data_IF_642109074021
#
_entry.id   IF_642109074021
#
_cell.length_a   1.000
_cell.length_b   1.000
_cell.length_c   1.000
_cell.angle_alpha   90.00
_cell.angle_beta   90.00
_cell.angle_gamma   90.00
#
_symmetry.space_group_name_H-M   'P 1'
#
loop_
_entity.id
_entity.type
_entity.pdbx_description
1 polymer ?
#
# COMPACT_ATOMS: atom_id res chain seq x y z
N UNK A 1 -2.63 6.03 18.08
CA UNK A 1 -2.57 6.37 16.84
C UNK A 1 -2.48 5.16 15.93
N UNK A 2 -3.42 5.14 15.16
CA UNK A 2 -3.48 3.94 13.94
C UNK A 2 -2.72 3.60 13.08
N UNK A 3 -2.29 2.60 13.21
CA UNK A 3 -0.76 1.77 12.45
C UNK A 3 -1.26 1.09 11.40
N UNK A 4 -0.30 0.77 10.55
CA UNK A 4 -0.55 -0.14 9.22
C UNK A 4 -0.90 -1.08 9.53
N UNK A 5 -1.49 -2.14 9.30
CA UNK A 5 -2.10 -3.59 10.19
C UNK A 5 -2.36 -4.29 8.67
N UNK A 6 -1.50 -5.07 9.20
CA UNK A 6 -2.32 -6.57 7.73
C UNK A 6 -3.46 -7.27 8.56
N UNK A 7 -4.27 -7.48 7.90
CA UNK A 7 -5.54 -8.64 7.88
C UNK A 7 -5.98 -9.81 7.62
N UNK A 8 -6.30 -10.85 7.86
CA UNK A 8 -5.93 -12.42 7.56
C UNK A 8 -7.69 -12.91 7.36
N UNK A 9 -8.36 -12.82 6.34
CA UNK A 9 -9.37 -12.89 5.71
C UNK A 9 -9.78 -15.19 5.67
N UNK A 10 -11.06 -15.75 6.43
CA UNK A 10 -10.82 -16.59 6.24
C UNK A 10 -11.12 -17.07 4.64
N UNK A 11 -10.67 -17.91 4.37
CA UNK A 11 -10.77 -18.44 2.58
C UNK A 11 -11.71 -19.88 3.40
N UNK A 12 -12.10 -20.57 2.41
CA UNK A 12 -13.06 -21.58 2.27
C UNK A 12 -12.77 -22.29 1.35
N UNK A 13 -12.52 -23.92 1.26
CA UNK A 13 -11.96 -24.35 -0.03
C UNK A 13 -13.04 -26.04 -0.53
N UNK A 14 -13.34 -26.05 -1.35
CA UNK A 14 -13.95 -26.71 -2.18
C UNK A 14 -14.25 -27.69 -3.10
N UNK A 15 -14.93 -28.21 -3.92
CA UNK A 15 -14.19 -28.93 -5.32
C UNK A 15 -14.51 -27.47 -6.12
N UNK A 16 -15.37 -26.45 -6.04
CA UNK A 16 -15.16 -25.52 -7.07
C UNK A 16 -14.33 -24.34 -7.28
N UNK A 17 -13.55 -24.81 -5.89
CA UNK A 17 -12.53 -23.36 -5.68
C UNK A 17 -12.32 -22.87 -4.42
N UNK A 18 -12.33 -22.25 -4.15
CA UNK A 18 -11.79 -21.00 -3.40
C UNK A 18 -12.92 -19.73 -2.76
N UNK A 19 -13.70 -19.60 -1.83
CA UNK A 19 -14.39 -18.23 -1.28
C UNK A 19 -13.98 -18.28 -0.18
N UNK A 20 -13.73 -16.55 -0.34
CA UNK A 20 -13.44 -15.65 0.93
C UNK A 20 -14.27 -14.57 0.68
N UNK A 21 -15.12 -14.49 2.44
CA UNK A 21 -15.96 -13.66 2.35
C UNK A 21 -14.94 -12.31 2.61
N UNK A 22 -15.19 -11.23 2.24
CA UNK A 22 -14.43 -9.78 2.53
C UNK A 22 -15.32 -8.94 2.96
N UNK A 23 -15.69 -8.58 4.44
CA UNK A 23 -16.96 -7.98 5.06
C UNK A 23 -16.20 -6.35 5.02
N UNK A 24 -16.79 -5.46 4.48
CA UNK A 24 -16.48 -3.82 4.30
C UNK A 24 -17.15 -3.47 4.99
N UNK A 25 -18.12 -4.29 5.86
CA UNK A 25 -18.44 -3.81 7.51
C UNK A 25 -17.63 -4.56 8.56
N UNK A 26 -16.80 -4.34 9.31
CA UNK A 26 -16.33 -5.30 10.21
C UNK A 26 -17.48 -5.11 11.29
N UNK A 27 -17.70 -6.02 12.38
CA UNK A 27 -18.34 -6.21 13.61
C UNK A 27 -17.66 -5.60 14.75
N UNK A 28 -18.24 -5.59 15.80
CA UNK A 28 -17.52 -5.44 17.06
C UNK A 28 -16.05 -6.16 17.30
N UNK A 29 -15.29 -5.04 17.46
CA UNK A 29 -13.92 -6.04 17.91
C UNK A 29 -12.39 -4.95 17.76
N UNK A 30 -11.14 -5.56 17.36
CA UNK A 30 -10.00 -4.93 16.78
C UNK A 30 -10.08 -4.52 15.51
N UNK A 31 -11.35 -4.52 14.86
CA UNK A 31 -11.47 -4.24 13.57
C UNK A 31 -12.99 -3.14 13.28
N UNK A 32 -12.74 -2.12 14.58
CA UNK A 32 -13.96 -1.06 14.29
C UNK A 32 -13.25 -0.18 13.62
N UNK A 33 -11.83 -0.21 13.27
CA UNK A 33 -11.01 0.79 12.21
C UNK A 33 -11.80 0.84 10.91
N UNK A 34 -12.37 -0.32 10.81
CA UNK A 34 -12.56 -0.19 9.20
C UNK A 34 -14.72 0.84 9.01
N UNK A 35 -15.36 0.50 10.39
CA UNK A 35 -16.43 1.19 9.84
C UNK A 35 -16.47 3.17 8.94
N UNK A 36 -15.51 2.62 8.21
CA UNK A 36 -15.04 4.21 7.25
C UNK A 36 -15.61 4.44 6.16
N UNK A 37 -16.34 5.36 5.67
CA UNK A 37 -17.50 5.21 4.53
C UNK A 37 -15.87 5.49 3.37
N UNK A 38 -16.17 4.30 2.25
CA UNK A 38 -14.95 4.06 1.55
C UNK A 38 -15.39 4.83 0.37
N UNK A 39 -15.11 5.70 -0.52
CA UNK A 39 -15.43 6.87 -1.71
C UNK A 39 -15.10 5.94 -2.77
N UNK A 40 -14.10 5.64 -2.95
CA UNK A 40 -13.86 5.45 -4.33
C UNK A 40 -12.73 3.96 -3.73
N UNK A 41 -12.65 3.03 -4.97
CA UNK A 41 -12.27 1.60 -5.73
C UNK A 41 -11.24 1.79 -6.26
N UNK A 42 -10.04 1.48 -6.47
CA UNK A 42 -8.87 1.94 -7.81
C UNK A 42 -8.62 0.41 -8.39
N UNK A 43 -8.57 0.00 -8.99
CA UNK A 43 -7.22 -1.13 -9.88
C UNK A 43 -5.75 -0.67 -10.51
N UNK A 44 -5.44 -1.59 -9.78
CA UNK A 44 -4.07 -1.60 -11.17
C UNK A 44 -3.89 -3.04 -10.84
N UNK A 45 -3.44 -3.41 -12.66
CA UNK A 45 -3.36 -4.20 -13.17
C UNK A 45 -1.70 -4.40 -14.06
N UNK A 46 -1.09 -5.34 -13.27
CA UNK A 46 0.00 -5.63 -13.66
C UNK A 46 0.69 -6.65 -14.28
N UNK A 47 1.03 -6.53 -15.52
CA UNK A 47 1.37 -7.63 -16.13
C UNK A 47 2.73 -8.19 -16.20
N UNK A 48 3.52 -7.45 -16.01
CA UNK A 48 4.75 -8.33 -15.16
C UNK A 48 5.26 -8.23 -13.73
N UNK A 49 6.08 -9.21 -13.50
CA UNK A 49 6.47 -8.59 -12.10
C UNK A 49 7.87 -7.48 -12.34
N UNK A 50 7.73 -7.50 -10.72
CA UNK A 50 8.61 -6.49 -10.66
C UNK A 50 8.76 -4.90 -10.92
N UNK A 51 7.02 -5.15 -10.97
CA UNK A 51 6.63 -3.54 -11.06
C UNK A 51 5.96 -2.93 -9.87
N UNK A 52 6.97 -1.78 -9.82
CA UNK A 52 6.56 -0.58 -8.53
C UNK A 52 6.56 0.44 -8.64
N UNK A 53 5.07 0.53 -7.88
CA UNK A 53 4.12 1.43 -7.67
C UNK A 53 4.77 2.56 -6.66
N UNK A 54 4.49 3.33 -6.67
CA UNK A 54 4.77 4.43 -5.21
C UNK A 54 6.39 5.19 -5.12
N UNK A 55 6.67 5.63 -3.47
CA UNK A 55 5.65 5.74 -2.50
C UNK A 55 4.81 7.37 -2.45
N UNK A 56 3.18 6.60 -2.97
CA UNK A 56 2.33 7.84 -2.94
C UNK A 56 1.45 8.49 -1.63
N UNK A 57 1.51 9.62 -0.95
CA UNK A 57 0.18 9.80 -0.51
C UNK A 57 -0.06 11.09 -1.01
N UNK A 58 -1.04 11.93 0.14
CA UNK A 58 -1.73 13.22 -0.12
C UNK A 58 -1.96 13.85 1.27
N UNK A 59 -1.56 15.27 1.04
CA UNK A 59 -1.55 15.86 2.16
C UNK A 59 -3.08 16.32 2.62
N UNK A 60 -3.10 17.00 4.15
CA UNK A 60 -4.36 17.09 4.33
C UNK A 60 -4.99 17.84 3.60
N UNK A 61 -6.09 19.03 3.64
CA UNK A 61 -7.17 18.36 4.05
C UNK A 61 -7.71 16.54 3.54
N UNK A 62 -6.60 15.96 2.21
CA UNK A 62 -6.95 15.58 1.24
C UNK A 62 -6.58 13.87 1.87
N UNK A 63 -5.53 13.75 3.11
CA UNK A 63 -5.22 12.72 3.04
C UNK A 63 -6.20 10.95 3.11
N UNK A 64 -5.63 10.23 2.79
CA UNK A 64 -6.38 9.10 2.09
C UNK A 64 -6.15 7.88 3.21
N UNK A 65 -7.20 7.23 3.44
CA UNK A 65 -6.70 5.61 4.45
C UNK A 65 -7.06 4.79 2.88
N UNK A 66 -6.31 3.91 3.43
CA UNK A 66 -6.43 2.71 2.00
C UNK A 66 -6.70 1.64 2.74
N UNK A 67 -7.01 0.82 2.07
CA UNK A 67 -7.73 -0.75 2.09
C UNK A 67 -7.46 -1.25 1.06
N UNK A 68 -6.36 -2.13 1.21
CA UNK A 68 -5.42 -2.59 -0.12
C UNK A 68 -5.49 -4.46 0.02
N UNK A 69 -5.89 -4.83 -1.49
CA UNK A 69 -6.15 -6.39 -1.15
C UNK A 69 -5.48 -6.82 -3.03
N UNK A 70 -4.71 -7.84 -2.80
CA UNK A 70 -4.31 -8.57 -3.74
C UNK A 70 -5.60 -9.49 -4.37
N UNK A 71 -6.43 -9.16 -5.70
CA UNK A 71 -6.71 -10.11 -6.54
C UNK A 71 -6.42 -11.30 -7.19
N UNK A 72 -5.10 -10.97 -7.53
CA UNK A 72 -3.92 -11.93 -8.12
C UNK A 72 -2.70 -12.03 -7.97
N UNK A 73 -2.08 -13.02 -8.03
CA UNK A 73 -0.36 -12.36 -7.55
C UNK A 73 -0.11 -12.22 -6.19
N UNK A 74 0.80 -11.77 -5.96
CA UNK A 74 1.82 -11.55 -4.60
C UNK A 74 2.20 -10.15 -4.71
N UNK A 75 2.08 -9.50 -3.87
CA UNK A 75 2.56 -8.06 -3.83
C UNK A 75 3.87 -7.93 -2.39
N UNK A 76 4.98 -7.44 -2.47
CA UNK A 76 5.60 -6.21 -1.29
C UNK A 76 5.15 -4.69 -1.55
N UNK A 77 4.57 -4.64 -0.07
CA UNK A 77 3.33 -3.20 0.25
C UNK A 77 4.84 -2.71 1.03
N UNK A 78 4.98 -1.36 0.73
CA UNK A 78 5.34 -0.30 1.74
C UNK A 78 4.78 0.72 2.35
N UNK A 79 5.22 0.71 3.33
CA UNK A 79 4.58 1.79 4.02
C UNK A 79 5.05 2.79 4.94
N UNK A 80 5.44 3.88 4.91
CA UNK A 80 6.05 4.93 5.52
C UNK A 80 5.78 5.64 6.34
N UNK A 81 5.61 5.83 7.61
CA UNK A 81 5.00 6.78 8.31
C UNK A 81 6.03 8.25 8.10
N UNK A 82 4.98 8.99 7.64
CA UNK A 82 5.03 10.64 7.46
C UNK A 82 4.13 11.30 8.01
N UNK A 83 3.68 11.42 9.48
CA UNK A 83 3.65 11.93 10.61
C UNK A 83 4.32 12.19 11.74
N UNK A 84 4.31 13.48 11.53
CA UNK A 84 5.62 14.41 12.49
C UNK A 84 5.25 13.94 13.54
N UNK A 85 4.28 14.06 14.32
CA UNK A 85 3.62 13.67 15.68
C UNK A 85 4.11 12.26 16.34
N UNK A 86 4.41 11.27 15.26
CA UNK A 86 4.67 10.04 15.25
C UNK A 86 5.98 9.52 16.08
N UNK A 87 6.04 8.78 16.50
CA UNK A 87 6.87 8.06 17.46
C UNK A 87 7.70 6.82 16.32
N UNK A 88 7.35 6.87 15.04
CA UNK A 88 7.68 6.12 14.12
C UNK A 88 7.93 6.97 12.52
N UNK A 89 7.97 8.35 13.04
CA UNK A 89 8.33 9.19 11.96
C UNK A 89 9.29 8.90 11.02
N UNK A 90 9.10 8.59 9.64
CA UNK A 90 10.13 8.27 8.36
C UNK A 90 10.46 7.00 8.52
N UNK A 91 9.95 5.79 9.40
CA UNK A 91 10.10 4.63 9.40
C UNK A 91 9.78 3.77 8.29
N UNK A 92 9.58 3.00 7.78
CA UNK A 92 9.27 1.96 6.44
C UNK A 92 8.60 0.36 7.73
N UNK A 93 7.76 0.09 7.18
CA UNK A 93 7.26 -0.90 7.12
C UNK A 93 6.79 -2.05 5.76
N UNK A 94 6.91 -3.25 6.05
CA UNK A 94 7.51 -4.14 4.52
C UNK A 94 5.59 -5.31 5.30
N UNK A 95 5.30 -5.42 4.07
CA UNK A 95 4.05 -6.50 4.35
C UNK A 95 3.91 -7.40 3.23
N UNK A 96 4.38 -8.73 2.97
CA UNK A 96 3.77 -9.23 2.08
C UNK A 96 2.57 -9.92 2.08
N UNK A 97 1.81 -9.28 0.75
CA UNK A 97 0.52 -9.15 0.72
C UNK A 97 -0.07 -10.19 -0.63
N UNK A 98 -1.03 -11.41 -0.27
CA UNK A 98 -1.84 -12.35 -0.96
C UNK A 98 -3.41 -12.02 -1.36
N UNK A 99 -3.36 -13.24 -1.88
CA UNK A 99 -5.29 -12.50 -2.13
C UNK A 99 -5.71 -13.25 -0.73
N UNK A 100 -5.41 -13.44 0.57
CA UNK A 100 -5.97 -14.15 1.39
C UNK A 100 -5.79 -12.77 2.72
N UNK A 101 -4.92 -11.28 2.49
CA UNK A 101 -4.42 -10.46 3.53
C UNK A 101 -4.89 -9.51 2.61
N UNK A 102 -5.55 -8.12 3.77
CA UNK A 102 -5.60 -6.94 3.05
C UNK A 102 -4.75 -5.68 4.08
N UNK A 103 -4.02 -5.42 3.41
CA UNK A 103 -3.36 -4.26 3.81
C UNK A 103 -4.35 -2.78 4.41
N UNK A 104 -4.98 -2.41 5.86
CA UNK A 104 -5.12 -1.06 6.00
C UNK A 104 -3.89 -0.54 6.24
N UNK A 105 -3.88 0.86 5.54
CA UNK A 105 -2.67 1.40 5.71
C UNK A 105 -3.70 3.63 5.96
N UNK A 106 -3.05 3.61 7.13
CA UNK A 106 -4.00 4.87 7.81
C UNK A 106 -3.89 6.18 7.20
N UNK A 107 -4.66 7.87 7.13
CA UNK A 107 -3.97 9.05 6.69
C UNK A 107 -2.51 8.67 7.43
N UNK A 108 -1.73 9.79 6.68
CA UNK A 108 -0.37 10.23 6.91
C UNK A 108 0.70 9.09 6.54
N UNK A 109 0.26 8.14 5.68
CA UNK A 109 1.49 7.48 5.19
C UNK A 109 1.78 7.76 4.13
N UNK A 110 3.21 7.15 3.27
CA UNK A 110 3.21 7.14 2.25
C UNK A 110 3.26 5.66 1.79
N UNK A 111 2.34 5.39 0.67
CA UNK A 111 2.60 4.05 0.53
C UNK A 111 3.07 3.49 -0.93
N UNK A 112 3.52 2.20 -1.38
CA UNK A 112 3.70 1.46 -2.61
C UNK A 112 3.94 -0.12 -2.64
N UNK A 113 4.35 -0.48 -3.49
CA UNK A 113 4.27 -2.37 -4.02
C UNK A 113 5.33 -2.34 -4.83
N UNK A 114 5.42 -3.29 -5.03
CA UNK A 114 6.40 -4.14 -5.84
C UNK A 114 5.63 -5.14 -5.97
N UNK A 115 5.30 -5.58 -7.17
CA UNK A 115 4.53 -7.12 -7.66
C UNK A 115 6.09 -8.25 -7.75
N UNK A 116 5.76 -9.46 -7.21
CA UNK A 116 6.30 -10.40 -7.29
C UNK A 116 6.02 -11.69 -8.43
N UNK A 117 5.03 -11.25 -8.88
CA UNK A 117 4.21 -12.28 -9.72
C UNK A 117 3.69 -11.79 -11.13
N UNK A 118 3.82 -11.97 -11.93
CA UNK A 118 3.55 -11.82 -13.56
C UNK A 118 1.59 -11.93 -13.09
N UNK A 119 1.27 -10.71 -14.49
CA UNK A 119 -0.51 -10.81 -13.82
C UNK A 119 -1.19 -10.33 -12.55
N UNK A 120 -0.06 -9.91 -11.95
CA UNK A 120 -0.47 -9.68 -10.12
C UNK A 120 -1.99 -7.96 -10.55
N UNK A 121 -2.99 -8.18 -9.95
CA UNK A 121 -3.83 -7.27 -9.64
C UNK A 121 -4.38 -7.10 -8.00
N UNK A 122 -4.15 -5.43 -8.42
CA UNK A 122 -4.12 -4.96 -7.09
C UNK A 122 -5.46 -4.03 -6.80
N UNK A 123 -6.29 -4.15 -6.09
CA UNK A 123 -7.49 -3.13 -5.74
C UNK A 123 -7.59 -2.39 -4.34
N UNK A 124 -7.28 -1.15 -4.48
CA UNK A 124 -7.27 -0.48 -3.01
C UNK A 124 -8.86 0.29 -3.09
N UNK A 125 -9.15 0.32 -1.48
CA UNK A 125 -10.42 1.55 -1.33
C UNK A 125 -9.73 2.75 -0.67
N UNK A 126 -10.29 3.53 -1.02
CA UNK A 126 -10.03 4.86 0.01
C UNK A 126 -11.32 5.79 0.14
N UNK A 127 -11.12 6.76 1.77
CA UNK A 127 -11.83 7.01 1.90
C UNK A 127 -11.46 8.82 1.68
N UNK A 128 -11.02 9.35 0.78
CA UNK A 128 -11.15 10.85 0.55
C UNK A 128 -10.80 10.46 -1.07
N UNK A 129 -11.01 12.03 -1.60
CA UNK A 129 -11.62 12.21 -3.11
C UNK A 129 -9.95 12.62 -3.32
N UNK A 130 -9.60 12.01 -5.10
CA UNK A 130 -8.31 12.19 -5.66
C UNK A 130 -7.74 13.88 -5.33
N UNK A 131 -6.69 14.42 -4.57
CA UNK A 131 -6.94 15.90 -4.80
C UNK A 131 -5.06 15.84 -5.58
N UNK A 132 -5.09 16.37 -7.20
CA UNK A 132 -3.97 16.64 -7.53
C UNK A 132 -2.90 17.59 -6.85
N UNK A 133 -2.93 18.84 -6.71
CA UNK A 133 -2.23 19.44 -5.91
C UNK A 133 -2.00 19.34 -4.39
N UNK A 134 -2.77 18.31 -3.90
CA UNK A 134 -2.03 17.64 -2.39
C UNK A 134 -1.85 15.91 -2.89
N UNK A 135 -1.09 15.84 -4.09
CA UNK A 135 -0.64 14.48 -4.25
C UNK A 135 0.81 14.81 -4.14
N UNK A 136 1.31 13.77 -3.25
CA UNK A 136 2.88 13.70 -3.32
C UNK A 136 4.02 12.32 -3.57
N UNK A 137 4.86 12.28 -3.57
CA UNK A 137 5.61 11.21 -3.62
C UNK A 137 7.07 10.83 -3.46
N UNK A 138 7.35 9.97 -2.32
CA UNK A 138 9.11 9.67 -1.56
C UNK A 138 9.51 8.97 -2.63
N UNK A 139 10.24 9.31 -2.73
CA UNK A 139 11.62 8.06 -4.30
C UNK A 139 11.74 6.94 -3.47
N UNK A 140 10.90 6.13 -3.50
CA UNK A 140 11.51 4.55 -3.62
C UNK A 140 12.66 4.22 -2.69
N UNK A 141 14.02 4.45 -3.49
CA UNK A 141 15.54 4.82 -3.60
C UNK A 141 15.73 4.64 -2.88
N UNK A 142 15.08 6.04 -2.04
CA UNK A 142 15.69 7.02 -0.97
C UNK A 142 15.61 6.55 0.72
N UNK A 143 14.50 5.30 0.51
CA UNK A 143 14.13 4.78 1.45
C UNK A 143 14.63 3.50 1.91
N UNK A 144 15.70 3.37 3.25
CA UNK A 144 16.82 2.25 3.22
C UNK A 144 16.34 1.03 2.92
N UNK A 145 15.22 0.74 4.15
CA UNK A 145 14.27 -0.44 4.04
C UNK A 145 13.52 -1.06 2.50
N UNK A 146 13.35 0.03 1.90
CA UNK A 146 12.50 -0.46 0.71
C UNK A 146 13.72 -0.55 -0.71
N UNK A 147 14.77 -0.14 -0.50
CA UNK A 147 16.31 -0.10 -1.45
C UNK A 147 17.08 -1.48 -1.11
N UNK A 148 16.86 -1.76 0.08
CA UNK A 148 17.26 -3.25 0.59
C UNK A 148 16.47 -4.05 0.23
N UNK A 149 15.43 -4.02 0.08
CA UNK A 149 14.23 -4.98 0.12
C UNK A 149 14.15 -5.18 -1.75
N UNK A 150 14.28 -4.40 -2.28
CA UNK A 150 14.62 -4.56 -4.01
C UNK A 150 15.30 -4.95 -4.49
N UNK A 151 16.88 -5.00 -4.09
CA UNK A 151 18.28 -4.93 -3.68
C UNK A 151 18.77 -6.94 -3.56
N UNK A 152 17.17 -7.74 -2.25
CA UNK A 152 17.88 -8.43 -2.06
C UNK A 152 16.74 -9.37 -3.00
N UNK A 153 15.57 -9.02 -3.97
CA UNK A 153 15.02 -9.42 -4.62
C UNK A 153 15.58 -10.08 -5.98
N UNK A 154 16.90 -9.00 -6.19
CA UNK A 154 17.62 -9.94 -7.79
C UNK A 154 17.09 -9.60 -8.43
N UNK A 155 16.05 -7.95 -8.93
CA UNK A 155 15.85 -7.46 -9.99
C UNK A 155 16.27 -7.65 -11.20
N UNK A 156 16.16 -8.25 -12.22
CA UNK A 156 16.71 -7.98 -13.39
C UNK A 156 16.48 -6.61 -14.14
N UNK A 157 15.16 -6.43 -14.00
CA UNK A 157 14.49 -4.93 -14.41
C UNK A 157 13.57 -4.50 -13.53
N UNK A 158 13.61 -3.47 -12.83
CA UNK A 158 12.81 -2.91 -12.23
C UNK A 158 11.36 -1.48 -13.30
N UNK A 159 10.57 -2.51 -13.71
CA UNK A 159 9.22 -2.22 -14.18
C UNK A 159 8.97 -0.64 -13.13
N UNK A 160 9.13 0.57 -13.21
CA UNK A 160 8.45 1.51 -12.71
C UNK A 160 8.37 2.87 -13.57
N UNK A 161 7.42 3.95 -13.18
CA UNK A 161 6.85 4.65 -14.13
C UNK A 161 7.62 6.00 -14.44
N UNK A 162 8.00 6.61 -15.36
CA UNK A 162 8.47 7.86 -15.04
C UNK A 162 8.11 9.26 -14.22
N UNK A 163 7.05 9.03 -13.79
CA UNK A 163 6.61 9.96 -12.45
C UNK A 163 7.06 9.51 -11.03
N UNK A 164 7.28 8.34 -11.19
CA UNK A 164 7.81 7.51 -9.50
C UNK A 164 9.63 7.41 -9.73
N UNK A 165 10.24 7.83 -10.35
CA UNK A 165 11.46 7.91 -10.72
C UNK A 165 11.99 9.07 -10.33
N UNK A 166 11.51 10.54 -10.47
CA UNK A 166 11.69 11.56 -10.44
C UNK A 166 10.23 12.13 -8.83
N UNK A 167 11.06 11.74 -7.85
CA UNK A 167 10.16 12.27 -6.65
C UNK A 167 11.53 12.91 -5.21
N UNK A 168 10.91 13.74 -4.69
CA UNK A 168 11.61 14.26 -3.76
C UNK A 168 12.04 13.20 -2.39
N UNK A 169 13.48 13.09 -1.90
CA UNK A 169 14.00 11.90 -1.43
C UNK A 169 13.07 12.17 -0.04
N UNK A 170 12.83 10.89 0.76
CA UNK A 170 12.39 10.36 2.33
C UNK A 170 13.38 11.84 3.17
N UNK A 171 14.93 11.75 2.86
CA UNK A 171 15.39 12.63 3.58
C UNK A 171 14.78 14.22 3.48
N UNK A 172 14.78 14.92 2.60
CA UNK A 172 14.39 16.02 1.67
C UNK A 172 12.42 16.49 2.67
N UNK A 173 11.75 15.11 2.46
CA UNK A 173 10.56 15.36 3.43
C UNK A 173 10.67 15.35 5.10
N UNK A 174 11.52 14.77 5.57
CA UNK A 174 11.85 15.09 7.05
C UNK A 174 12.68 16.50 7.29
N UNK A 175 13.17 16.93 6.67
CA UNK A 175 13.42 18.28 7.18
C UNK A 175 12.76 19.46 6.67
N UNK A 176 11.71 19.35 6.34
CA UNK A 176 10.54 20.43 5.99
C UNK A 176 9.83 20.68 7.22
#
# INVERSE_FOLDING_TARGET
MELATLIYNPVFKDNRGTFAPLPLVFGEGKLSILKKKWLQSNISVNPNKWTLRGLHYQSEPYSQTKLVKVITGHIIDFVVDLRMESEDFGKCFIFKVSSKEELYVPKGFAHGFITTEDNTVVQYLVDDSYSQPNEGSILWSSVPEVMECVTNLNVDELLISDKDKVCQSLKEYLEK
#
